data_IF_951597040901
#
_entry.id   IF_951597040901
#
_cell.length_a   1.000
_cell.length_b   1.000
_cell.length_c   1.000
_cell.angle_alpha   90.00
_cell.angle_beta   90.00
_cell.angle_gamma   90.00
#
_symmetry.space_group_name_H-M   'P 1'
#
loop_
_entity.id
_entity.type
_entity.pdbx_description
1 polymer ?
#
# COMPACT_ATOMS: atom_id res chain seq x y z
N UNK A 1 37.56 -23.11 100.63
CA UNK A 1 36.99 -24.51 100.61
C UNK A 1 37.02 -24.93 99.16
N UNK A 2 37.77 -25.66 98.48
CA UNK A 2 38.51 -26.69 97.64
C UNK A 2 36.86 -27.29 97.28
N UNK A 3 36.84 -27.04 95.89
CA UNK A 3 37.11 -28.54 95.42
C UNK A 3 36.59 -28.33 93.49
N UNK A 4 37.16 -28.07 92.92
CA UNK A 4 37.69 -28.97 92.13
C UNK A 4 37.11 -29.68 90.59
N UNK A 5 37.59 -29.28 89.35
CA UNK A 5 37.38 -30.44 88.25
C UNK A 5 36.02 -30.10 87.37
N UNK A 6 36.42 -30.62 86.12
CA UNK A 6 37.00 -31.03 85.37
C UNK A 6 36.71 -30.97 84.04
N UNK A 7 37.65 -31.29 83.16
CA UNK A 7 37.90 -31.21 81.69
C UNK A 7 36.88 -32.28 80.83
N UNK A 8 36.26 -31.42 80.06
CA UNK A 8 36.14 -32.33 79.38
C UNK A 8 36.32 -32.13 77.86
N UNK A 9 36.89 -32.76 76.87
CA UNK A 9 36.98 -31.89 75.23
C UNK A 9 35.81 -33.09 74.38
N UNK A 10 34.92 -31.92 73.72
CA UNK A 10 34.32 -32.75 72.98
C UNK A 10 34.88 -32.18 71.34
N UNK A 11 35.17 -33.30 70.76
CA UNK A 11 36.10 -33.13 69.36
C UNK A 11 34.41 -32.71 68.37
N UNK A 12 34.64 -31.43 68.01
CA UNK A 12 33.60 -31.54 67.08
C UNK A 12 34.20 -31.38 65.64
N UNK A 13 33.84 -32.13 64.43
CA UNK A 13 33.86 -32.86 63.66
C UNK A 13 33.39 -31.45 62.34
N UNK A 14 34.03 -30.64 62.03
CA UNK A 14 33.03 -29.70 60.83
C UNK A 14 33.39 -30.67 59.26
N UNK A 15 31.85 -30.80 59.16
CA UNK A 15 31.24 -31.44 58.05
C UNK A 15 31.52 -29.66 56.80
N UNK A 16 32.84 -29.90 55.93
CA UNK A 16 32.22 -29.21 54.80
C UNK A 16 31.20 -29.27 54.15
N UNK A 17 30.50 -28.65 54.03
CA UNK A 17 29.46 -28.37 52.74
C UNK A 17 29.65 -27.57 52.06
N UNK A 18 30.18 -28.41 50.80
CA UNK A 18 30.65 -27.64 49.69
C UNK A 18 29.06 -27.68 48.55
N UNK A 19 29.05 -26.27 48.35
CA UNK A 19 27.95 -25.41 47.73
C UNK A 19 28.53 -26.14 46.36
N UNK A 20 28.24 -26.05 45.56
CA UNK A 20 28.28 -26.61 43.93
C UNK A 20 27.32 -25.49 43.67
N UNK A 21 28.31 -24.07 43.16
CA UNK A 21 27.08 -23.05 41.80
C UNK A 21 27.29 -23.51 40.91
N UNK A 22 25.68 -24.37 40.19
CA UNK A 22 25.94 -24.34 38.83
C UNK A 22 25.31 -23.15 37.93
N UNK A 23 26.05 -22.91 36.74
CA UNK A 23 26.08 -22.15 36.36
C UNK A 23 24.48 -21.54 35.89
N UNK A 24 23.68 -20.55 36.15
CA UNK A 24 22.36 -20.58 35.55
C UNK A 24 22.75 -20.45 33.84
N UNK A 25 21.82 -20.94 33.07
CA UNK A 25 22.14 -20.52 31.79
C UNK A 25 20.30 -20.24 31.49
N UNK A 26 20.61 -18.71 31.30
CA UNK A 26 19.09 -17.93 30.85
C UNK A 26 18.93 -18.40 29.31
N UNK A 27 17.73 -18.28 29.26
CA UNK A 27 17.18 -19.07 27.96
C UNK A 27 17.46 -17.64 27.07
N UNK A 28 18.06 -18.14 25.83
CA UNK A 28 18.31 -17.16 24.59
C UNK A 28 16.80 -16.95 24.02
N UNK A 29 16.64 -15.42 24.33
CA UNK A 29 14.76 -15.32 23.82
C UNK A 29 15.32 -15.29 21.91
N UNK A 30 14.50 -15.96 22.36
CA UNK A 30 14.07 -16.10 20.50
C UNK A 30 13.89 -14.90 19.83
N UNK A 31 14.40 -14.04 19.39
CA UNK A 31 14.01 -13.21 18.69
C UNK A 31 13.04 -13.75 16.94
N UNK A 32 11.79 -13.16 17.56
CA UNK A 32 10.97 -13.54 16.40
C UNK A 32 11.40 -12.65 15.19
N UNK A 33 10.65 -13.35 14.11
CA UNK A 33 11.22 -12.69 12.89
C UNK A 33 10.18 -11.47 13.04
N UNK A 34 11.02 -10.23 12.32
CA UNK A 34 9.54 -9.09 12.25
C UNK A 34 9.30 -9.95 11.39
N UNK A 35 7.51 -9.61 11.36
CA UNK A 35 7.22 -9.89 10.41
C UNK A 35 6.68 -8.61 9.76
N UNK A 36 7.67 -8.31 8.44
CA UNK A 36 7.32 -6.42 7.79
C UNK A 36 5.94 -6.55 7.26
N UNK A 37 5.25 -5.69 8.33
CA UNK A 37 3.63 -5.16 7.82
C UNK A 37 4.25 -4.78 6.42
N UNK A 38 3.93 -5.64 5.33
CA UNK A 38 3.46 -5.32 3.86
C UNK A 38 2.45 -3.85 4.09
N UNK A 39 2.96 -2.95 3.76
CA UNK A 39 2.27 -1.45 3.88
C UNK A 39 0.92 -1.72 2.77
N UNK A 40 0.15 -1.96 3.11
CA UNK A 40 -0.84 -1.80 2.34
C UNK A 40 -1.46 -0.71 1.69
N UNK A 41 -0.73 -0.25 0.65
CA UNK A 41 -0.66 1.14 -0.11
C UNK A 41 -2.05 1.11 -1.18
N UNK A 42 -2.34 -0.12 -1.70
CA UNK A 42 -3.27 -0.30 -2.76
C UNK A 42 -3.84 -1.50 -2.60
N UNK A 43 -5.38 -1.88 -2.95
CA UNK A 43 -5.78 -3.30 -2.58
C UNK A 43 -5.30 -3.66 -4.09
N UNK A 44 -4.94 -5.19 -3.49
CA UNK A 44 -4.29 -5.91 -4.39
C UNK A 44 -4.51 -6.61 -5.65
N UNK A 45 -4.38 -5.99 -6.50
CA UNK A 45 -4.57 -6.66 -8.05
C UNK A 45 -4.60 -8.22 -8.22
N UNK A 46 -4.86 -8.99 -8.77
CA UNK A 46 -4.87 -10.40 -9.58
C UNK A 46 -3.01 -10.48 -9.94
N UNK A 47 -2.91 -12.00 -9.94
CA UNK A 47 -1.55 -12.31 -10.28
C UNK A 47 -1.02 -11.93 -11.85
N UNK A 48 -0.32 -11.83 -11.93
CA UNK A 48 0.52 -11.28 -13.62
C UNK A 48 -0.05 -12.01 -14.64
N UNK A 49 0.11 -13.72 -14.44
CA UNK A 49 -0.97 -14.58 -15.77
C UNK A 49 -2.09 -14.46 -15.72
N UNK A 50 -2.97 -14.13 -14.53
CA UNK A 50 -4.50 -14.03 -14.53
C UNK A 50 -4.62 -12.36 -15.16
N UNK A 51 -3.74 -11.46 -14.67
CA UNK A 51 -4.15 -10.30 -15.42
C UNK A 51 -3.44 -10.14 -17.03
N UNK A 52 -2.59 -11.03 -17.23
CA UNK A 52 -2.02 -11.13 -18.72
C UNK A 52 -3.59 -11.85 -19.72
N UNK A 53 -4.44 -12.72 -18.91
CA UNK A 53 -5.45 -13.44 -19.45
C UNK A 53 -6.86 -12.54 -19.50
N UNK A 54 -6.81 -11.29 -18.86
CA UNK A 54 -7.58 -10.55 -18.53
C UNK A 54 -7.27 -9.14 -19.07
N UNK A 55 -5.90 -8.98 -19.97
CA UNK A 55 -5.71 -7.91 -20.56
C UNK A 55 -5.86 -8.25 -22.56
N UNK A 56 -5.68 -9.50 -22.26
CA UNK A 56 -6.11 -10.28 -23.75
C UNK A 56 -7.73 -10.40 -24.25
N UNK A 57 -8.35 -9.99 -23.04
CA UNK A 57 -9.89 -9.86 -23.21
C UNK A 57 -9.81 -8.35 -23.94
N UNK A 58 -9.48 -7.57 -23.29
CA UNK A 58 -9.32 -6.22 -23.42
C UNK A 58 -9.64 -5.70 -25.24
N UNK A 59 -10.52 -4.61 -25.48
CA UNK A 59 -10.86 -4.34 -26.87
C UNK A 59 -9.76 -3.44 -27.14
N UNK A 60 -8.95 -3.13 -28.31
CA UNK A 60 -7.75 -2.78 -28.70
C UNK A 60 -8.46 -1.27 -29.67
N UNK A 61 -8.72 -0.14 -29.45
CA UNK A 61 -9.13 0.78 -30.78
C UNK A 61 -8.17 1.49 -29.84
N UNK A 62 -8.78 3.43 -31.39
CA UNK A 62 -8.37 4.79 -30.69
C UNK A 62 -9.16 4.98 -30.05
N UNK A 63 -8.26 5.85 -29.07
CA UNK A 63 -8.66 6.62 -27.70
C UNK A 63 -10.20 7.55 -28.43
N UNK A 64 -11.20 7.44 -27.72
CA UNK A 64 -12.66 8.60 -27.98
C UNK A 64 -12.23 9.87 -27.72
N UNK A 65 -13.23 10.54 -28.39
CA UNK A 65 -13.12 11.76 -28.84
C UNK A 65 -12.60 12.98 -27.39
N UNK A 66 -11.94 13.90 -26.70
CA UNK A 66 -12.37 14.35 -25.57
C UNK A 66 -13.43 15.54 -25.67
N UNK A 67 -14.12 15.32 -26.53
CA UNK A 67 -15.73 16.07 -26.54
C UNK A 67 -16.36 15.81 -25.57
N UNK A 68 -16.83 16.72 -25.04
CA UNK A 68 -17.72 16.97 -23.83
C UNK A 68 -17.30 16.33 -22.71
N UNK A 69 -15.94 16.22 -22.29
CA UNK A 69 -15.27 15.42 -21.27
C UNK A 69 -15.10 16.97 -20.16
N UNK A 70 -15.12 16.61 -19.05
CA UNK A 70 -14.90 17.23 -17.74
C UNK A 70 -14.42 16.38 -16.26
N UNK A 71 -14.00 16.74 -15.47
CA UNK A 71 -13.17 16.23 -14.76
C UNK A 71 -14.73 16.17 -13.58
N UNK A 72 -15.89 17.06 -13.63
CA UNK A 72 -17.08 16.90 -13.29
C UNK A 72 -18.17 15.74 -13.01
N UNK A 73 -17.87 15.42 -14.25
CA UNK A 73 -18.62 14.34 -14.88
C UNK A 73 -18.42 12.74 -14.08
N UNK A 74 -17.04 12.88 -13.29
CA UNK A 74 -17.02 11.75 -12.27
C UNK A 74 -17.26 12.42 -11.39
N UNK A 75 -18.35 12.52 -10.40
CA UNK A 75 -18.54 12.89 -8.69
C UNK A 75 -17.39 12.02 -8.38
N UNK A 76 -16.32 12.71 -8.01
CA UNK A 76 -15.38 12.27 -6.80
C UNK A 76 -15.46 12.65 -5.38
N UNK A 77 -14.09 11.78 -4.71
CA UNK A 77 -14.30 12.71 -3.23
C UNK A 77 -15.55 12.28 -2.46
N UNK A 78 -16.32 11.35 -2.87
CA UNK A 78 -17.77 11.37 -2.26
C UNK A 78 -17.53 11.34 -0.34
N UNK A 79 -18.13 11.65 0.25
CA UNK A 79 -18.13 11.21 1.53
C UNK A 79 -18.79 9.73 1.60
N UNK A 80 -17.47 8.75 2.40
CA UNK A 80 -17.84 7.60 2.60
C UNK A 80 -18.65 7.24 3.78
N UNK A 81 -17.90 7.97 5.02
CA UNK A 81 -18.40 7.67 6.26
C UNK A 81 -17.91 8.95 7.30
N UNK A 82 -19.33 9.01 8.16
CA UNK A 82 -18.95 10.44 9.06
C UNK A 82 -18.44 11.77 8.42
N UNK A 83 -17.63 12.46 8.12
CA UNK A 83 -16.52 13.32 7.88
C UNK A 83 -15.51 12.98 6.75
N UNK A 84 -15.51 11.66 6.50
CA UNK A 84 -14.37 11.26 5.98
C UNK A 84 -14.78 11.00 4.70
N UNK A 85 -14.30 11.70 3.19
CA UNK A 85 -14.56 11.42 2.13
C UNK A 85 -13.75 10.42 1.33
N UNK A 86 -13.49 9.86 0.53
CA UNK A 86 -12.68 8.80 -0.06
C UNK A 86 -11.50 9.04 -0.32
N UNK A 87 -11.03 10.86 -0.34
CA UNK A 87 -9.71 10.96 -0.41
C UNK A 87 -9.16 10.73 1.06
N UNK A 88 -9.76 11.02 2.39
CA UNK A 88 -8.72 10.68 3.49
C UNK A 88 -9.23 9.64 3.91
N UNK A 89 -9.71 8.89 3.42
CA UNK A 89 -9.84 7.00 3.39
C UNK A 89 -8.81 6.91 3.29
N UNK A 90 -8.76 7.08 1.44
CA UNK A 90 -7.30 6.56 0.91
C UNK A 90 -5.97 6.70 1.84
N UNK A 91 -5.54 8.50 2.34
CA UNK A 91 -4.88 8.85 2.85
C UNK A 91 -4.39 7.89 4.46
N UNK A 92 -5.83 7.90 4.78
CA UNK A 92 -5.47 6.85 6.09
C UNK A 92 -5.17 5.52 5.95
N UNK A 93 -5.83 4.94 4.83
CA UNK A 93 -5.56 3.43 4.28
C UNK A 93 -3.85 3.32 3.78
N UNK A 94 -3.34 4.44 3.14
CA UNK A 94 -1.99 4.23 2.41
C UNK A 94 -1.30 4.80 3.42
N UNK A 95 -1.42 5.89 4.65
CA UNK A 95 -0.09 6.20 5.54
C UNK A 95 0.02 5.43 6.46
N UNK A 96 1.16 5.90 7.21
CA UNK A 96 1.58 5.00 8.66
C UNK A 96 1.75 6.12 9.76
N UNK A 97 1.37 5.75 11.10
CA UNK A 97 0.77 6.61 11.95
C UNK A 97 -0.36 8.17 11.99
N UNK A 98 -1.15 7.55 10.92
CA UNK A 98 -2.07 8.66 10.23
C UNK A 98 -3.02 9.31 11.69
N UNK A 99 -2.57 10.32 12.00
CA UNK A 99 -3.93 10.98 12.80
C UNK A 99 -4.93 11.97 12.18
N UNK A 100 -6.27 12.01 12.56
CA UNK A 100 -7.01 12.38 11.92
C UNK A 100 -7.72 13.77 12.96
N UNK A 101 -8.49 14.80 12.13
CA UNK A 101 -9.44 16.18 12.70
C UNK A 101 -10.81 15.23 12.86
N UNK A 102 -11.46 16.34 13.52
CA UNK A 102 -13.12 15.89 13.68
C UNK A 102 -13.85 15.85 12.58
N UNK A 103 -13.13 16.69 11.45
CA UNK A 103 -13.37 16.93 10.29
C UNK A 103 -13.11 15.45 9.22
N UNK A 104 -11.95 14.64 9.74
CA UNK A 104 -11.94 13.67 8.71
C UNK A 104 -10.31 13.75 8.30
N UNK A 105 -9.51 14.83 8.63
CA UNK A 105 -8.27 15.33 7.83
C UNK A 105 -7.03 14.93 8.30
N UNK A 106 -6.50 14.30 7.73
CA UNK A 106 -5.25 13.91 8.10
C UNK A 106 -4.21 14.66 8.46
N UNK A 107 -3.67 14.96 9.98
CA UNK A 107 -3.15 16.13 10.41
C UNK A 107 -1.83 15.55 10.87
N UNK A 108 -1.19 14.03 10.76
CA UNK A 108 -0.26 13.56 10.69
C UNK A 108 0.49 12.36 10.11
N UNK A 109 1.43 11.66 9.78
CA UNK A 109 1.12 10.73 9.30
C UNK A 109 2.36 10.71 8.46
N UNK A 110 2.81 9.39 7.78
CA UNK A 110 4.07 9.24 6.66
C UNK A 110 3.51 8.37 5.71
N UNK A 111 3.49 8.97 4.44
CA UNK A 111 2.92 8.33 3.48
C UNK A 111 4.26 7.87 2.23
N UNK A 112 4.61 6.76 2.29
CA UNK A 112 5.41 6.18 1.20
C UNK A 112 4.24 6.27 -0.32
N UNK A 113 5.27 7.07 -1.02
CA UNK A 113 5.09 6.79 -2.79
C UNK A 113 5.62 5.69 -3.81
N UNK A 114 5.35 5.12 -3.95
CA UNK A 114 5.95 3.85 -4.92
C UNK A 114 6.26 4.31 -6.15
N UNK A 115 5.97 5.65 -6.62
CA UNK A 115 6.06 6.02 -8.13
C UNK A 115 7.44 6.31 -8.10
N UNK A 116 8.00 7.21 -7.03
CA UNK A 116 9.37 7.69 -7.02
C UNK A 116 10.12 6.88 -5.82
N UNK A 117 9.66 6.43 -4.74
CA UNK A 117 10.13 6.00 -3.94
C UNK A 117 11.26 7.05 -2.42
N UNK A 118 9.48 7.66 -2.51
CA UNK A 118 9.56 8.53 -1.67
C UNK A 118 8.62 8.80 -0.36
N UNK A 119 9.31 8.47 0.62
CA UNK A 119 8.36 8.65 2.04
C UNK A 119 8.37 10.55 2.30
N UNK A 120 6.88 10.63 2.61
CA UNK A 120 6.68 11.80 2.45
C UNK A 120 5.69 12.19 4.32
N UNK A 121 6.11 13.48 4.86
CA UNK A 121 5.13 13.19 6.10
C UNK A 121 4.50 14.12 6.35
N UNK A 122 4.08 14.70 4.97
CA UNK A 122 2.63 15.80 5.19
C UNK A 122 1.58 15.31 4.40
N UNK A 123 0.13 15.23 4.63
CA UNK A 123 -0.86 15.47 4.05
C UNK A 123 -0.95 16.05 2.66
N UNK A 124 -0.39 17.29 2.87
CA UNK A 124 -0.21 18.63 1.53
C UNK A 124 0.69 18.00 0.63
N UNK A 125 1.88 17.00 0.94
CA UNK A 125 2.29 17.22 -0.36
C UNK A 125 2.06 15.61 -0.76
N UNK A 126 1.08 14.93 -0.87
CA UNK A 126 0.47 13.87 -1.37
C UNK A 126 -1.11 14.04 -2.07
N UNK A 127 -0.89 13.49 -3.40
CA UNK A 127 -1.97 13.43 -3.88
C UNK A 127 -2.59 12.15 -4.20
N UNK A 128 -4.14 11.61 -4.34
CA UNK A 128 -4.53 10.46 -4.40
C UNK A 128 -4.69 10.54 -6.20
N UNK A 129 -3.86 9.01 -6.30
CA UNK A 129 -4.11 9.37 -7.67
C UNK A 129 -5.37 8.03 -8.38
N UNK A 130 -5.68 7.97 -8.95
CA UNK A 130 -6.33 7.11 -9.70
C UNK A 130 -5.33 6.31 -10.80
N UNK A 131 -5.03 4.88 -10.49
CA UNK A 131 -4.33 4.39 -11.60
C UNK A 131 -4.36 4.47 -12.85
N UNK A 132 -6.17 4.46 -13.21
CA UNK A 132 -6.24 4.75 -14.32
C UNK A 132 -6.95 6.18 -14.77
N UNK A 133 -6.59 7.15 -15.06
CA UNK A 133 -6.61 8.46 -14.91
C UNK A 133 -8.63 8.62 -15.31
N UNK A 134 -9.23 9.64 -14.99
CA UNK A 134 -10.70 9.92 -15.40
C UNK A 134 -10.76 10.47 -17.07
N UNK A 135 -9.66 10.58 -17.13
CA UNK A 135 -9.40 11.14 -18.60
C UNK A 135 -9.13 10.55 -19.71
N UNK A 136 -8.00 9.49 -19.13
CA UNK A 136 -8.15 7.96 -19.80
C UNK A 136 -9.23 7.45 -20.08
N UNK A 137 -9.98 6.89 -18.70
CA UNK A 137 -11.19 6.47 -19.12
C UNK A 137 -11.93 6.79 -19.73
N UNK A 138 -12.62 8.42 -20.05
CA UNK A 138 -13.35 8.98 -20.68
C UNK A 138 -12.90 8.50 -22.30
N UNK A 139 -11.52 8.35 -22.74
CA UNK A 139 -11.10 8.18 -23.85
C UNK A 139 -11.08 6.61 -24.07
N UNK A 140 -11.13 5.97 -23.22
CA UNK A 140 -11.24 4.18 -23.21
C UNK A 140 -12.65 3.63 -22.66
N UNK A 141 -13.96 4.53 -23.17
CA UNK A 141 -15.23 4.22 -23.39
C UNK A 141 -16.36 4.64 -22.53
N UNK A 142 -16.00 5.28 -21.38
CA UNK A 142 -16.37 6.18 -20.01
C UNK A 142 -17.22 7.31 -20.47
N UNK A 143 -16.84 7.70 -22.01
CA UNK A 143 -18.08 9.05 -22.17
C UNK A 143 -18.89 8.39 -22.26
N UNK A 144 -19.54 6.94 -22.47
CA UNK A 144 -20.85 6.25 -22.91
C UNK A 144 -21.56 5.94 -21.49
N UNK A 145 -20.56 5.99 -20.17
CA UNK A 145 -21.31 5.27 -19.32
C UNK A 145 -22.01 6.26 -18.73
N UNK A 146 -22.85 5.83 -17.65
CA UNK A 146 -24.08 7.13 -16.72
C UNK A 146 -23.60 7.12 -15.41
N UNK A 147 -23.78 8.45 -14.98
CA UNK A 147 -22.79 9.69 -14.10
C UNK A 147 -22.73 8.67 -12.92
N UNK A 148 -23.81 7.43 -12.56
CA UNK A 148 -23.07 6.48 -11.57
C UNK A 148 -22.16 5.82 -11.61
N UNK A 149 -22.25 4.78 -12.41
CA UNK A 149 -20.65 4.05 -13.20
C UNK A 149 -19.76 5.35 -13.25
N UNK A 150 -19.35 6.21 -13.53
CA UNK A 150 -18.87 7.37 -12.55
C UNK A 150 -17.78 7.45 -11.78
N UNK A 151 -19.52 7.76 -11.03
CA UNK A 151 -19.06 7.71 -9.57
C UNK A 151 -17.92 6.98 -8.67
N UNK A 152 -19.07 5.27 -9.39
CA UNK A 152 -18.31 4.21 -8.63
C UNK A 152 -16.58 4.37 -9.01
N UNK A 153 -16.83 3.89 -10.52
CA UNK A 153 -15.22 4.19 -10.70
C UNK A 153 -14.02 5.32 -10.01
N UNK A 154 -14.30 6.63 -9.83
CA UNK A 154 -13.76 7.68 -9.51
C UNK A 154 -13.43 7.66 -7.60
N UNK A 155 -14.18 6.34 -7.39
CA UNK A 155 -14.64 6.51 -5.39
C UNK A 155 -14.11 4.59 -5.31
N UNK A 156 -13.74 4.01 -6.12
CA UNK A 156 -13.45 2.96 -5.89
C UNK A 156 -12.28 2.52 -4.88
N UNK A 157 -12.62 2.04 -3.67
CA UNK A 157 -11.94 1.91 -2.76
C UNK A 157 -11.89 -0.19 -2.62
N UNK A 158 -11.77 -0.57 -3.22
CA UNK A 158 -12.40 -1.92 -2.99
C UNK A 158 -11.07 -2.69 -3.90
N UNK A 159 -11.06 -1.63 -5.42
CA UNK A 159 -9.91 -3.00 -6.13
C UNK A 159 -9.11 -1.42 -6.49
N UNK A 160 -8.06 -2.03 -7.09
CA UNK A 160 -6.37 -1.57 -7.39
C UNK A 160 -6.72 -0.03 -7.58
N UNK A 161 -7.69 1.16 -7.86
CA UNK A 161 -7.94 2.01 -8.61
C UNK A 161 -7.30 3.48 -7.75
N UNK A 162 -7.07 3.57 -6.78
CA UNK A 162 -6.90 4.53 -6.13
C UNK A 162 -5.76 4.39 -5.27
N UNK A 163 -4.60 5.64 -5.10
CA UNK A 163 -3.45 5.32 -4.50
C UNK A 163 -3.01 6.93 -3.84
N UNK A 164 -2.48 6.94 -2.47
CA UNK A 164 -1.70 7.98 -2.11
C UNK A 164 -0.40 7.51 -2.64
N UNK A 165 0.37 9.02 -3.74
CA UNK A 165 1.29 9.36 -4.22
C UNK A 165 2.16 10.53 -4.02
N UNK A 166 3.75 10.46 -4.25
CA UNK A 166 3.91 11.97 -3.86
C UNK A 166 2.93 13.25 -5.18
N UNK A 167 2.52 14.04 -4.99
CA UNK A 167 2.00 15.40 -5.50
C UNK A 167 2.75 15.68 -7.44
N UNK A 168 3.96 15.56 -7.02
CA UNK A 168 4.85 16.09 -8.15
C UNK A 168 4.87 14.56 -8.89
N UNK A 169 4.94 13.55 -8.35
CA UNK A 169 4.75 12.27 -9.27
C UNK A 169 3.45 12.14 -10.01
N UNK A 170 2.08 12.27 -9.15
CA UNK A 170 1.11 12.41 -9.91
C UNK A 170 0.26 13.37 -10.78
N UNK A 171 1.67 14.72 -10.57
CA UNK A 171 1.43 15.65 -11.63
C UNK A 171 1.85 15.42 -12.88
N UNK A 172 3.32 15.02 -13.02
CA UNK A 172 3.35 14.41 -13.64
C UNK A 172 3.10 13.02 -14.99
N UNK A 173 2.34 12.45 -13.83
CA UNK A 173 1.66 11.54 -14.85
C UNK A 173 0.35 12.09 -15.58
N UNK A 174 -0.01 13.15 -14.49
CA UNK A 174 -1.53 13.23 -15.29
C UNK A 174 -2.52 12.57 -15.86
N UNK A 175 -2.65 12.70 -16.95
CA UNK A 175 -3.59 11.74 -17.83
C UNK A 175 -3.34 10.52 -18.80
N UNK A 176 -2.08 10.33 -18.90
CA UNK A 176 -1.34 9.65 -19.79
C UNK A 176 -1.65 8.79 -19.22
N UNK A 177 -1.17 7.21 -20.25
CA UNK A 177 -1.36 6.09 -20.25
C UNK A 177 0.25 5.72 -20.08
N UNK A 178 0.30 4.09 -19.99
CA UNK A 178 1.70 3.86 -19.58
C UNK A 178 2.63 4.20 -20.86
N UNK A 179 2.34 3.93 -21.92
CA UNK A 179 3.41 4.12 -22.99
C UNK A 179 3.84 5.67 -22.98
N UNK A 180 3.25 6.83 -22.54
CA UNK A 180 3.60 8.03 -22.11
C UNK A 180 3.76 8.48 -21.07
N UNK A 181 3.59 8.01 -20.18
CA UNK A 181 4.49 7.92 -18.51
C UNK A 181 4.44 6.54 -17.70
N UNK A 182 5.70 6.66 -17.26
CA UNK A 182 5.14 5.41 -15.93
C UNK A 182 6.36 5.72 -15.03
N UNK A 183 5.84 5.22 -13.89
CA UNK A 183 6.59 5.40 -12.27
C UNK A 183 8.06 5.37 -12.92
N UNK A 184 9.23 5.96 -12.45
CA UNK A 184 10.62 7.02 -12.22
C UNK A 184 11.11 5.30 -11.46
N UNK A 185 10.18 4.90 -10.29
CA UNK A 185 10.65 3.29 -9.89
C UNK A 185 10.22 2.19 -10.38
N UNK A 186 11.53 1.97 -10.96
CA UNK A 186 10.84 0.29 -11.93
C UNK A 186 10.80 -0.78 -10.94
N UNK A 187 10.77 -0.81 -10.04
CA UNK A 187 10.47 -2.21 -8.72
C UNK A 187 8.93 -2.05 -8.78
N UNK A 188 8.16 -0.90 -8.82
CA UNK A 188 6.63 -0.74 -8.92
C UNK A 188 6.21 -1.01 -10.20
N UNK A 189 6.81 -1.24 -11.55
CA UNK A 189 6.21 -1.75 -12.37
C UNK A 189 5.22 -3.03 -12.71
N UNK A 190 5.70 -3.97 -11.80
CA UNK A 190 4.70 -5.22 -11.61
C UNK A 190 3.63 -4.94 -11.25
N UNK A 191 3.29 -4.44 -10.10
CA UNK A 191 1.79 -4.06 -9.02
C UNK A 191 0.92 -2.83 -10.29
N UNK A 192 1.94 -1.62 -10.39
CA UNK A 192 1.12 -0.77 -11.70
C UNK A 192 0.95 -1.02 -12.25
N UNK A 193 1.33 -2.46 -13.58
CA UNK A 193 0.60 -3.27 -14.71
C UNK A 193 -0.47 -3.69 -14.69
N UNK A 194 -0.11 -4.82 -13.33
CA UNK A 194 -0.87 -5.35 -12.86
C UNK A 194 -2.80 -4.54 -12.27
N UNK A 195 -2.58 -3.30 -11.68
CA UNK A 195 -3.56 -2.32 -11.36
C UNK A 195 -3.91 -1.54 -12.47
N UNK A 196 -2.98 -1.21 -13.75
CA UNK A 196 -3.88 -1.14 -14.62
C UNK A 196 -4.72 -1.33 -15.68
N UNK A 197 -4.04 -2.67 -15.83
CA UNK A 197 -5.09 -4.01 -16.82
C UNK A 197 -6.11 -4.08 -15.62
N UNK A 198 -5.97 -4.62 -14.88
CA UNK A 198 -7.03 -5.32 -13.95
C UNK A 198 -8.55 -4.01 -13.85
N UNK A 199 -7.94 -2.41 -13.53
CA UNK A 199 -8.81 -1.19 -13.63
C UNK A 199 -9.62 -1.38 -15.02
N UNK A 200 -8.66 -1.30 -15.98
CA UNK A 200 -9.58 -1.74 -17.40
C UNK A 200 -10.23 -2.46 -17.78
N UNK A 201 -10.26 -3.78 -17.02
CA UNK A 201 -10.89 -5.30 -17.02
C UNK A 201 -12.18 -5.10 -16.69
N UNK A 202 -12.11 -4.68 -15.35
CA UNK A 202 -13.26 -4.78 -14.21
C UNK A 202 -14.10 -3.54 -15.05
N UNK A 203 -13.46 -2.64 -15.47
CA UNK A 203 -14.93 -1.32 -15.52
C UNK A 203 -15.04 -1.64 -17.28
N UNK A 204 -14.70 -2.79 -18.28
CA UNK A 204 -15.02 -2.75 -19.41
C UNK A 204 -14.69 -1.77 -20.43
N UNK A 205 -12.88 -1.10 -20.22
CA UNK A 205 -12.70 -0.12 -20.54
C UNK A 205 -11.15 -0.56 -22.06
N UNK A 206 -11.54 0.23 -23.06
CA UNK A 206 -10.46 -0.29 -23.93
C UNK A 206 -9.02 -0.20 -23.85
N UNK A 207 -7.94 -0.40 -24.49
CA UNK A 207 -6.36 -0.06 -24.75
C UNK A 207 -6.12 0.39 -25.79
N UNK A 208 -4.86 1.13 -26.19
CA UNK A 208 -4.58 1.55 -27.30
C UNK A 208 -3.44 0.15 -27.76
N UNK A 209 -3.44 -0.06 -28.51
CA UNK A 209 -1.82 -0.92 -28.99
C UNK A 209 -0.81 -0.53 -28.26
N UNK A 210 -0.19 0.94 -28.32
CA UNK A 210 0.53 1.31 -27.58
C UNK A 210 0.55 0.67 -25.92
N UNK A 211 -0.51 1.19 -25.39
CA UNK A 211 -0.59 1.07 -24.19
C UNK A 211 -0.54 -0.34 -23.69
N UNK A 212 -1.19 -1.04 -24.62
CA UNK A 212 -1.54 -2.48 -23.99
C UNK A 212 0.56 -3.30 -23.93
N UNK A 213 1.08 -2.79 -25.49
CA UNK A 213 2.75 -3.40 -25.52
C UNK A 213 3.53 -2.90 -24.13
N UNK A 214 2.98 -1.61 -24.13
CA UNK A 214 3.77 -1.16 -22.70
C UNK A 214 3.40 -1.83 -21.33
N UNK A 215 1.90 -2.29 -20.95
CA UNK A 215 1.58 -2.96 -20.01
C UNK A 215 2.38 -4.56 -20.09
N UNK A 216 2.35 -4.95 -21.08
CA UNK A 216 3.14 -6.45 -21.57
C UNK A 216 4.61 -6.23 -20.99
N UNK A 217 4.98 -4.87 -21.28
CA UNK A 217 6.85 -5.13 -20.86
C UNK A 217 6.69 -4.92 -19.52
N UNK A 218 6.10 -4.15 -18.81
CA UNK A 218 5.83 -3.81 -17.08
C UNK A 218 5.40 -5.51 -16.67
N UNK A 219 4.07 -6.27 -17.42
CA UNK A 219 4.16 -7.37 -16.70
C UNK A 219 5.61 -8.51 -16.88
N UNK A 220 6.71 -8.15 -17.58
CA UNK A 220 7.94 -9.18 -17.57
C UNK A 220 8.74 -8.94 -16.63
N UNK A 221 8.44 -7.82 -15.94
CA UNK A 221 8.80 -7.31 -14.50
C UNK A 221 8.00 -8.47 -13.37
N UNK A 222 7.30 -8.58 -13.12
CA UNK A 222 6.79 -9.37 -12.10
C UNK A 222 8.15 -10.96 -12.27
N UNK A 223 8.05 -11.41 -11.04
CA UNK A 223 8.56 -12.74 -10.48
C UNK A 223 7.84 -13.84 -11.03
#
# INVERSE_FOLDING_TARGET
MIISRGWLRAATSLLGLSTVLLPAVAPAAATAPAVSAHRRVLPEAPGADEVRTELDTLTIEAPHAMTGYSRAKFPHWIKQYGECDTREVVLSRDGEGVTQDSLCRAIEGTWYSPYDDKTLDSASKIDIDHIVPLANAWRSGADTWTTAKRKAFANDLDDSQLIAVSASSNRSKGDQSPDQWSPPNTDYWCTYSRAWAHIKYLYGLSVTQPERDKIISMLNTCD
#
